data_IF_881473004303
#
_entry.id   IF_881473004303
#
_cell.length_a   1.000
_cell.length_b   1.000
_cell.length_c   1.000
_cell.angle_alpha   90.00
_cell.angle_beta   90.00
_cell.angle_gamma   90.00
#
_symmetry.space_group_name_H-M   'P 1'
#
loop_
_entity.id
_entity.type
_entity.pdbx_description
1 polymer ?
#
# COMPACT_ATOMS: atom_id res chain seq x y z
N UNK A 1 -20.32 29.03 -20.94
CA UNK A 1 -19.57 29.14 -20.13
C UNK A 1 -19.77 27.73 -19.37
N UNK A 2 -18.77 27.07 -19.61
CA UNK A 2 -18.27 25.75 -19.20
C UNK A 2 -17.89 25.47 -17.11
N UNK A 3 -18.49 24.97 -16.86
CA UNK A 3 -18.41 24.37 -15.70
C UNK A 3 -17.98 23.21 -15.68
N UNK A 4 -16.34 23.21 -14.80
CA UNK A 4 -15.48 22.36 -15.24
C UNK A 4 -15.38 21.71 -13.38
N UNK A 5 -16.24 20.60 -13.23
CA UNK A 5 -16.27 20.21 -11.79
C UNK A 5 -14.96 18.74 -12.13
N UNK A 6 -14.51 18.53 -10.67
CA UNK A 6 -13.14 17.75 -10.99
C UNK A 6 -13.15 16.36 -11.64
N UNK A 7 -12.10 15.65 -11.77
CA UNK A 7 -12.31 14.02 -12.28
C UNK A 7 -11.52 13.63 -11.16
N UNK A 8 -11.95 12.96 -10.52
CA UNK A 8 -10.96 11.81 -9.31
C UNK A 8 -10.43 10.86 -9.91
N UNK A 9 -9.51 10.81 -9.31
CA UNK A 9 -8.54 9.61 -10.06
C UNK A 9 -8.82 8.33 -9.94
N UNK A 10 -9.14 7.69 -10.75
CA UNK A 10 -9.97 6.05 -10.80
C UNK A 10 -8.73 5.43 -9.98
N UNK A 11 -9.04 4.96 -8.83
CA UNK A 11 -8.25 3.58 -8.21
C UNK A 11 -8.49 2.47 -8.67
N UNK A 12 -7.53 2.19 -9.33
CA UNK A 12 -7.26 0.55 -10.13
C UNK A 12 -7.73 -0.72 -9.01
N UNK A 13 -8.78 -0.98 -8.95
CA UNK A 13 -9.04 -1.96 -8.36
C UNK A 13 -8.73 -3.38 -9.34
N UNK A 14 -7.37 -3.85 -8.63
CA UNK A 14 -7.06 -5.39 -9.46
C UNK A 14 -7.31 -6.03 -8.41
N UNK A 15 -8.59 -6.84 -8.94
CA UNK A 15 -9.09 -8.35 -7.90
C UNK A 15 -8.72 -9.48 -8.69
N UNK A 16 -7.66 -9.99 -8.29
CA UNK A 16 -7.80 -11.28 -8.65
C UNK A 16 -8.63 -12.40 -7.07
N UNK A 17 -9.41 -13.17 -8.43
CA UNK A 17 -10.65 -13.99 -7.80
C UNK A 17 -10.51 -14.67 -7.24
N UNK A 18 -10.82 -15.00 -6.11
CA UNK A 18 -10.72 -15.55 -4.72
C UNK A 18 -10.81 -17.48 -4.82
N UNK A 19 -9.88 -17.69 -4.59
CA UNK A 19 -10.61 -19.23 -4.37
C UNK A 19 -10.82 -19.55 -3.24
N UNK A 20 -12.24 -20.21 -2.94
CA UNK A 20 -12.86 -19.58 -2.11
C UNK A 20 -12.77 -19.34 -0.34
N UNK A 21 -13.50 -18.45 -0.21
CA UNK A 21 -13.64 -18.34 1.17
C UNK A 21 -12.46 -18.28 2.40
N UNK A 22 -10.97 -18.36 2.05
CA UNK A 22 -9.99 -18.24 2.45
C UNK A 22 -9.37 -16.92 2.51
N UNK A 23 -9.40 -16.70 4.05
CA UNK A 23 -8.85 -15.24 4.19
C UNK A 23 -7.23 -15.06 3.28
N UNK A 24 -7.31 -13.84 3.15
CA UNK A 24 -5.96 -13.53 2.23
C UNK A 24 -4.68 -13.55 2.85
N UNK A 25 -3.73 -13.47 2.53
CA UNK A 25 -2.39 -13.53 3.10
C UNK A 25 -1.63 -12.04 3.28
N UNK A 26 -2.48 -11.15 2.73
CA UNK A 26 -2.24 -9.91 2.82
C UNK A 26 -3.45 -8.86 2.62
N UNK A 27 -3.36 -8.08 3.23
CA UNK A 27 -4.33 -6.68 3.29
C UNK A 27 -4.03 -5.65 3.36
N UNK A 28 -3.97 -4.67 2.64
CA UNK A 28 -3.15 -3.07 2.12
C UNK A 28 -4.74 -2.59 2.36
N UNK A 29 -4.59 -1.50 3.06
CA UNK A 29 -6.05 -0.18 2.88
C UNK A 29 -5.72 0.85 2.91
N UNK A 30 -6.14 1.71 2.09
CA UNK A 30 -5.90 3.07 1.84
C UNK A 30 -4.35 3.48 2.71
N UNK A 31 -3.31 2.68 1.61
CA UNK A 31 -1.17 3.10 2.37
C UNK A 31 -1.55 4.57 1.78
N UNK A 32 -0.79 5.11 2.77
CA UNK A 32 -0.37 6.59 2.30
C UNK A 32 1.29 6.41 2.66
N UNK A 33 2.55 6.52 2.03
CA UNK A 33 3.38 6.55 2.54
C UNK A 33 4.22 7.94 2.35
N UNK A 34 4.79 8.77 3.00
CA UNK A 34 5.23 9.87 2.61
C UNK A 34 7.11 9.80 2.89
N UNK A 35 7.58 10.82 2.60
CA UNK A 35 9.25 11.06 2.72
C UNK A 35 9.35 12.77 2.96
N UNK A 36 9.61 12.64 3.98
CA UNK A 36 9.99 13.81 4.66
C UNK A 36 11.91 14.44 4.13
N UNK A 37 11.52 15.19 3.30
CA UNK A 37 13.39 15.11 2.53
C UNK A 37 13.15 16.98 2.86
N UNK A 38 14.10 17.69 3.82
CA UNK A 38 14.50 19.00 4.32
C UNK A 38 13.37 19.90 4.49
N UNK A 39 12.71 20.66 3.78
CA UNK A 39 11.23 21.05 3.98
C UNK A 39 10.31 21.04 3.33
N UNK A 40 10.21 19.77 2.48
CA UNK A 40 9.07 18.96 1.70
C UNK A 40 8.79 17.82 2.28
N UNK A 41 7.39 17.97 1.97
CA UNK A 41 6.78 16.33 2.51
C UNK A 41 6.72 15.35 0.77
N UNK A 42 7.37 14.81 0.67
CA UNK A 42 6.92 13.97 -0.47
C UNK A 42 5.57 12.90 -0.69
N UNK A 43 4.70 12.70 -0.89
CA UNK A 43 3.63 11.62 -0.72
C UNK A 43 4.08 10.56 -2.23
N UNK A 44 4.58 9.62 -1.71
CA UNK A 44 4.89 8.40 -2.53
C UNK A 44 3.83 7.46 -2.56
N UNK A 45 3.37 7.28 -1.95
CA UNK A 45 2.36 6.37 -2.02
C UNK A 45 0.59 7.22 -1.66
N UNK A 46 -0.73 6.81 -2.29
CA UNK A 46 -1.45 7.87 -1.84
C UNK A 46 -2.99 7.00 -1.87
N UNK A 47 -3.08 6.28 -1.25
CA UNK A 47 -3.94 5.37 -0.69
C UNK A 47 -4.16 4.61 -1.81
N UNK A 48 -3.25 3.31 -1.12
CA UNK A 48 -3.32 2.55 -1.88
C UNK A 48 -3.74 1.35 -1.27
N UNK A 49 -5.03 0.69 -2.42
CA UNK A 49 -5.53 -0.65 -1.15
C UNK A 49 -5.66 -2.08 -2.21
N UNK A 50 -5.09 -2.91 -1.84
CA UNK A 50 -4.62 -4.32 -2.69
C UNK A 50 -4.98 -5.16 -1.86
N UNK A 51 -4.82 -6.15 -2.22
CA UNK A 51 -5.39 -7.70 -1.22
C UNK A 51 -4.90 -8.86 -2.27
N UNK A 52 -3.72 -9.72 -1.27
CA UNK A 52 -3.41 -10.78 -2.08
C UNK A 52 -4.03 -11.99 -1.24
N UNK A 53 -4.06 -12.99 -2.07
CA UNK A 53 -4.44 -13.89 -1.88
C UNK A 53 -4.14 -15.51 -1.65
N UNK A 54 -3.98 -16.47 -1.11
CA UNK A 54 -3.35 -17.19 -0.72
C UNK A 54 -2.85 -18.04 -2.04
N UNK A 55 -1.84 -18.31 -2.30
CA UNK A 55 -1.21 -19.22 -3.15
C UNK A 55 -1.52 -18.45 -4.60
N UNK A 56 -1.42 -17.43 -4.57
CA UNK A 56 -1.35 -16.22 -5.74
C UNK A 56 -0.87 -15.45 -5.43
N UNK A 57 -0.41 -14.54 -6.69
CA UNK A 57 0.80 -14.07 -7.40
C UNK A 57 0.10 -12.82 -7.38
N UNK A 58 0.63 -11.35 -7.38
CA UNK A 58 0.35 -9.94 -7.52
C UNK A 58 1.16 -9.37 -7.75
N UNK A 59 1.19 -8.60 -9.27
CA UNK A 59 2.22 -8.06 -10.02
C UNK A 59 1.76 -6.64 -10.13
N UNK A 60 2.41 -5.16 -9.45
CA UNK A 60 1.79 -4.29 -9.27
C UNK A 60 2.88 -3.40 -10.60
N UNK A 61 2.15 -2.96 -11.53
CA UNK A 61 2.87 -2.20 -12.47
C UNK A 61 2.75 -1.01 -12.96
N UNK A 62 3.57 -0.16 -13.84
CA UNK A 62 3.30 1.16 -13.88
C UNK A 62 4.69 1.73 -13.87
N UNK A 63 4.54 3.18 -14.02
CA UNK A 63 5.46 4.17 -15.01
C UNK A 63 6.71 4.53 -13.53
N UNK A 64 8.18 4.83 -14.01
CA UNK A 64 8.88 4.78 -13.24
C UNK A 64 8.19 5.88 -11.98
N UNK A 65 8.93 6.10 -11.00
CA UNK A 65 8.05 6.78 -10.11
C UNK A 65 6.48 7.02 -9.30
N UNK A 66 5.83 5.80 -9.60
CA UNK A 66 4.26 5.99 -9.29
C UNK A 66 4.46 5.09 -8.30
N UNK A 67 5.04 4.93 -7.11
CA UNK A 67 5.13 4.30 -6.11
C UNK A 67 5.44 3.06 -5.71
N UNK A 68 5.19 2.55 -7.11
CA UNK A 68 5.39 0.51 -6.72
C UNK A 68 6.28 0.24 -5.88
N UNK A 69 7.83 0.47 -5.54
CA UNK A 69 8.91 0.41 -4.93
C UNK A 69 9.04 0.49 -3.60
N UNK A 70 7.69 1.84 -3.45
CA UNK A 70 7.45 1.97 -1.76
C UNK A 70 6.63 1.53 -1.73
N UNK A 71 5.57 0.87 -2.03
CA UNK A 71 4.51 0.16 -1.52
C UNK A 71 5.12 -1.33 -0.93
N UNK A 72 6.13 -1.94 -2.00
CA UNK A 72 6.75 -2.80 -1.85
C UNK A 72 7.68 -2.98 -0.27
N UNK A 73 8.50 -1.60 -0.40
CA UNK A 73 9.19 -1.61 0.96
C UNK A 73 8.02 -0.80 1.96
N UNK A 74 6.91 -0.97 1.93
CA UNK A 74 6.55 -0.14 3.26
C UNK A 74 5.59 -1.35 3.92
N UNK A 75 5.65 -2.76 2.51
CA UNK A 75 5.23 -4.05 3.56
C UNK A 75 6.19 -5.07 4.14
N UNK A 76 7.45 -4.55 3.21
CA UNK A 76 8.46 -5.25 3.75
C UNK A 76 9.65 -4.63 5.10
N UNK A 77 8.47 -3.57 5.52
CA UNK A 77 9.19 -2.98 6.19
C UNK A 77 10.72 -2.56 5.89
N UNK A 78 11.28 -2.10 4.85
CA UNK A 78 12.49 -1.65 4.40
C UNK A 78 12.57 -0.03 4.05
N UNK A 79 11.30 0.60 4.52
CA UNK A 79 11.39 2.26 4.38
C UNK A 79 12.50 2.97 5.19
N UNK A 80 13.31 3.65 4.73
CA UNK A 80 14.15 4.58 4.48
C UNK A 80 13.91 5.31 5.81
N UNK A 81 14.66 5.65 6.94
CA UNK A 81 14.49 6.47 7.70
C UNK A 81 13.55 7.74 8.19
N UNK A 82 13.57 8.79 7.24
CA UNK A 82 12.75 9.85 6.40
C UNK A 82 11.89 9.54 5.74
N UNK A 83 11.07 8.40 5.85
CA UNK A 83 9.93 8.09 5.33
C UNK A 83 8.75 7.43 6.41
N UNK A 84 7.89 7.79 5.97
CA UNK A 84 7.02 7.41 7.15
C UNK A 84 5.43 6.46 6.57
N UNK A 85 5.11 5.82 7.24
CA UNK A 85 3.41 5.46 7.28
C UNK A 85 2.62 6.35 8.18
N UNK A 86 1.87 7.43 7.28
CA UNK A 86 0.96 8.00 7.37
C UNK A 86 -0.02 7.61 7.94
N UNK A 87 -0.52 6.86 7.17
CA UNK A 87 -2.33 6.65 7.40
C UNK A 87 -2.40 5.10 6.49
N UNK A 88 -3.34 4.25 7.23
CA UNK A 88 -3.64 2.95 6.20
C UNK A 88 -3.11 1.67 6.75
N UNK A 89 -3.24 0.83 6.39
CA UNK A 89 -3.13 -0.41 7.38
C UNK A 89 -2.65 -1.60 6.17
N UNK A 90 -1.59 -2.28 7.02
CA UNK A 90 -0.83 -3.35 6.16
C UNK A 90 -1.28 -4.84 7.11
N UNK A 91 -2.11 -5.26 6.27
CA UNK A 91 -2.73 -6.77 7.66
C UNK A 91 -1.69 -7.90 6.97
N UNK A 92 -0.63 -8.76 7.48
CA UNK A 92 -0.52 -10.00 6.98
C UNK A 92 -1.03 -10.79 8.16
N UNK A 93 -2.16 -11.65 7.32
CA UNK A 93 -3.00 -13.09 7.62
C UNK A 93 -1.85 -13.85 8.05
N UNK A 94 -1.40 -14.43 9.13
CA UNK A 94 -0.39 -15.46 9.47
C UNK A 94 -1.48 -17.03 10.37
N UNK A 95 -0.72 -18.07 10.19
CA UNK A 95 -1.57 -19.07 10.95
C UNK A 95 -1.56 -18.97 12.48
N UNK A 96 -0.51 -18.22 13.17
CA UNK A 96 -0.62 -17.65 14.71
C UNK A 96 -1.21 -16.52 14.64
N UNK A 97 -2.20 -15.68 13.63
CA UNK A 97 -3.16 -14.49 13.96
C UNK A 97 -2.49 -13.76 12.60
N UNK A 98 -3.52 -12.46 12.98
CA UNK A 98 -2.83 -11.25 12.20
C UNK A 98 -1.81 -10.25 13.11
N UNK A 99 -1.04 -10.10 11.92
CA UNK A 99 0.37 -8.71 12.30
C UNK A 99 -0.40 -7.55 11.57
N UNK A 100 -0.55 -6.66 12.21
CA UNK A 100 -0.55 -5.71 11.77
C UNK A 100 0.79 -4.71 11.76
N UNK A 101 1.12 -4.43 10.25
CA UNK A 101 2.53 -4.31 9.69
C UNK A 101 3.20 -2.63 10.58
N UNK A 102 2.25 -1.94 9.93
CA UNK A 102 2.10 -1.07 10.36
C UNK A 102 2.70 -0.29 11.64
N UNK A 103 1.95 -1.23 12.30
CA UNK A 103 2.18 -0.23 13.89
C UNK A 103 3.41 -1.45 14.56
N UNK A 104 4.26 -2.08 13.82
CA UNK A 104 5.50 -3.28 14.61
C UNK A 104 6.18 -1.99 14.52
N UNK A 105 7.41 -2.03 15.24
CA UNK A 105 8.29 -1.08 16.17
C UNK A 105 9.23 -1.34 14.68
N UNK A 106 9.90 -0.03 14.45
CA UNK A 106 10.23 -0.29 13.15
C UNK A 106 11.81 -0.81 13.12
N UNK A 107 12.05 -1.61 12.20
CA UNK A 107 13.18 -2.50 12.27
C UNK A 107 14.15 -1.60 11.37
N UNK A 108 14.97 -0.33 11.63
CA UNK A 108 16.26 0.49 11.17
C UNK A 108 16.67 0.04 10.17
#
# INVERSE_FOLDING_TARGET
MTDATPTSPTAATVQSAPHGNVKPILEIKDLHTYFFVEKRVLKAVRGVTLTLGRQSTLGVVGESGCGKSVTASSIMQLLPQLSRIEDGEIIYHSERGDIHIEQLERNG
#
